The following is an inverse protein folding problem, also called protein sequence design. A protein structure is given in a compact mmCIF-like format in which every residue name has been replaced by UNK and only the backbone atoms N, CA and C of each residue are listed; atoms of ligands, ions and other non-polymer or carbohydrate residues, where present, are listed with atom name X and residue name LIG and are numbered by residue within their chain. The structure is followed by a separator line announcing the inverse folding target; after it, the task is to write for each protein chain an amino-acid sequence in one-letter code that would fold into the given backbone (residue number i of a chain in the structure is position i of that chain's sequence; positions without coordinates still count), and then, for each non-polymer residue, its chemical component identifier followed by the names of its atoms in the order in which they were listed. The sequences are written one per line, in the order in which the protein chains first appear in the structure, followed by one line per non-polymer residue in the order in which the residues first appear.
data_IF_043921095467
#
_entry.id   IF_043921095467
#
_cell.length_a   1.000
_cell.length_b   1.000
_cell.length_c   1.000
_cell.angle_alpha   90.00
_cell.angle_beta   90.00
_cell.angle_gamma   90.00
#
_symmetry.space_group_name_H-M   'P 1'
#
loop_
_entity.id
_entity.type
_entity.pdbx_description
1 polymer ?
#
# COMPACT_ATOMS: atom_id res chain seq x y z
N UNK A 1 -12.48 -9.19 -17.59
CA UNK A 1 -12.11 -9.12 -15.81
C UNK A 1 -10.94 -7.85 -15.90
N UNK A 2 -10.03 -7.90 -16.66
CA UNK A 2 -9.22 -6.66 -16.64
C UNK A 2 -9.71 -5.21 -17.29
N UNK A 3 -10.81 -5.56 -18.00
CA UNK A 3 -11.45 -4.65 -18.07
C UNK A 3 -13.14 -3.91 -17.55
N UNK A 4 -13.44 -4.56 -16.71
CA UNK A 4 -14.48 -4.74 -16.09
C UNK A 4 -14.59 -3.52 -14.72
N UNK A 5 -13.04 -3.90 -14.10
CA UNK A 5 -12.79 -3.08 -13.50
C UNK A 5 -12.57 -1.83 -13.14
N UNK A 6 -11.92 -1.82 -14.73
CA UNK A 6 -11.69 -0.21 -15.56
C UNK A 6 -13.06 0.54 -15.42
N UNK A 7 -13.83 -0.21 -15.49
CA UNK A 7 -15.22 -0.18 -15.99
C UNK A 7 -16.12 0.35 -14.77
N UNK A 8 -15.53 -0.16 -13.97
CA UNK A 8 -16.30 0.27 -12.24
C UNK A 8 -16.03 1.28 -11.66
N UNK A 9 -14.40 1.64 -11.89
CA UNK A 9 -13.62 2.56 -10.89
C UNK A 9 -14.12 3.59 -11.65
N UNK A 10 -14.07 3.46 -13.18
CA UNK A 10 -14.48 4.59 -14.38
C UNK A 10 -16.03 5.19 -14.52
N UNK A 11 -16.94 4.10 -13.82
CA UNK A 11 -18.03 4.38 -13.80
C UNK A 11 -18.83 5.24 -12.42
N UNK A 12 -17.98 4.70 -11.27
CA UNK A 12 -18.23 5.70 -9.74
C UNK A 12 -17.67 7.22 -10.26
N UNK A 13 -15.92 7.00 -10.68
CA UNK A 13 -15.19 8.78 -11.38
C UNK A 13 -16.51 9.15 -12.34
N UNK A 14 -17.14 8.77 -13.23
CA UNK A 14 -17.95 9.54 -14.37
C UNK A 14 -19.16 9.67 -13.56
N UNK A 15 -19.91 9.07 -12.65
CA UNK A 15 -20.94 9.39 -11.52
C UNK A 15 -20.70 10.69 -10.92
N UNK A 16 -19.52 10.99 -10.00
CA UNK A 16 -18.88 11.36 -9.21
C UNK A 16 -18.52 13.07 -9.79
N UNK A 17 -17.88 12.42 -11.42
CA UNK A 17 -17.84 13.90 -12.32
C UNK A 17 -19.39 14.37 -12.72
N UNK A 18 -20.14 13.46 -12.95
CA UNK A 18 -21.50 14.44 -13.88
C UNK A 18 -22.14 14.94 -13.12
N UNK A 19 -22.07 14.89 -11.29
CA UNK A 19 -22.77 15.57 -9.94
C UNK A 19 -22.22 16.75 -10.38
N UNK A 20 -20.74 16.70 -9.51
CA UNK A 20 -20.24 17.58 -10.04
C UNK A 20 -20.16 18.91 -11.20
N UNK A 21 -19.89 17.95 -12.39
CA UNK A 21 -20.32 19.04 -13.70
C UNK A 21 -21.78 19.57 -13.79
N UNK A 22 -22.57 18.60 -12.91
CA UNK A 22 -24.05 19.74 -13.09
C UNK A 22 -24.11 20.52 -12.33
N UNK A 23 -23.74 20.09 -10.87
CA UNK A 23 -23.82 20.89 -10.09
C UNK A 23 -23.22 22.22 -10.42
N UNK A 24 -21.99 21.98 -10.88
CA UNK A 24 -21.02 23.62 -11.72
C UNK A 24 -21.86 24.56 -12.43
N UNK A 25 -22.39 23.75 -13.85
CA UNK A 25 -23.21 23.94 -14.66
C UNK A 25 -24.58 25.04 -14.07
N UNK A 26 -25.35 24.42 -12.70
CA UNK A 26 -26.29 25.11 -12.54
C UNK A 26 -25.90 26.43 -11.53
N UNK A 27 -24.93 26.48 -11.14
CA UNK A 27 -24.09 27.52 -10.36
C UNK A 27 -23.67 28.72 -11.47
N UNK A 28 -23.22 28.02 -12.35
CA UNK A 28 -23.18 29.25 -13.55
C UNK A 28 -24.11 29.80 -14.05
N UNK A 29 -25.07 29.53 -14.32
CA UNK A 29 -26.30 29.44 -14.79
C UNK A 29 -26.71 30.34 -13.82
N UNK A 30 -26.87 30.33 -12.70
CA UNK A 30 -27.20 31.19 -11.51
C UNK A 30 -26.63 32.42 -12.09
N UNK A 31 -25.27 32.51 -11.81
CA UNK A 31 -24.49 34.02 -11.90
C UNK A 31 -24.46 34.35 -13.02
N UNK A 32 -24.60 33.90 -14.55
CA UNK A 32 -24.89 34.39 -15.33
C UNK A 32 -26.63 34.91 -15.22
N UNK A 33 -27.72 34.34 -15.04
CA UNK A 33 -28.75 35.09 -15.14
C UNK A 33 -29.00 36.70 -14.02
N UNK A 34 -28.38 35.98 -12.97
CA UNK A 34 -28.11 37.30 -11.93
C UNK A 34 -27.06 38.48 -12.40
N UNK A 35 -25.77 38.29 -13.26
CA UNK A 35 -25.63 39.18 -14.25
C UNK A 35 -26.43 40.02 -14.85
N UNK A 36 -27.13 39.33 -15.73
CA UNK A 36 -27.95 39.69 -16.46
C UNK A 36 -28.77 40.75 -16.06
N UNK A 37 -30.25 40.26 -14.54
CA UNK A 37 -31.00 41.20 -14.36
C UNK A 37 -30.01 42.21 -13.92
N UNK A 38 -29.08 42.49 -13.36
CA UNK A 38 -28.00 43.51 -12.99
C UNK A 38 -28.08 44.56 -14.25
N UNK A 39 -27.56 44.29 -15.18
CA UNK A 39 -26.85 44.77 -16.43
C UNK A 39 -27.99 45.57 -17.12
N UNK A 40 -29.42 44.95 -16.83
CA UNK A 40 -30.63 45.73 -17.39
C UNK A 40 -31.14 47.05 -16.35
N UNK A 41 -29.90 46.70 -15.12
CA UNK A 41 -30.56 48.20 -14.33
C UNK A 41 -31.88 47.41 -13.38
N UNK A 42 -31.92 46.10 -13.18
CA UNK A 42 -33.31 45.28 -12.48
C UNK A 42 -32.70 45.04 -10.95
N UNK A 43 -31.36 45.29 -10.64
CA UNK A 43 -30.69 45.10 -9.45
C UNK A 43 -29.74 45.84 -8.91
N UNK A 44 -29.77 46.64 -7.54
CA UNK A 44 -29.33 47.56 -7.31
C UNK A 44 -27.76 46.93 -7.21
N UNK A 45 -26.17 47.52 -7.43
CA UNK A 45 -25.48 47.07 -7.24
C UNK A 45 -24.82 45.88 -6.23
N UNK A 46 -25.23 46.82 -5.27
CA UNK A 46 -25.32 46.46 -3.48
C UNK A 46 -26.27 44.83 -3.53
N UNK A 47 -27.06 44.92 -3.60
CA UNK A 47 -28.12 43.74 -3.78
C UNK A 47 -27.49 42.64 -4.61
N UNK A 48 -27.38 43.03 -5.82
CA UNK A 48 -26.39 42.10 -6.66
C UNK A 48 -24.97 41.60 -6.29
N UNK A 49 -24.27 42.26 -5.65
CA UNK A 49 -23.32 41.48 -5.06
C UNK A 49 -23.44 40.24 -3.66
N UNK A 50 -24.68 41.06 -2.68
CA UNK A 50 -24.61 40.26 -1.86
C UNK A 50 -25.90 39.00 -2.33
N UNK A 51 -26.47 38.50 -3.75
CA UNK A 51 -27.02 37.51 -4.11
C UNK A 51 -25.69 36.73 -4.67
N UNK A 52 -24.69 37.57 -5.23
CA UNK A 52 -24.06 36.63 -6.09
C UNK A 52 -22.61 35.67 -4.70
N UNK A 53 -22.79 36.74 -3.78
CA UNK A 53 -22.05 35.66 -2.33
C UNK A 53 -22.58 35.05 -1.97
N UNK A 54 -23.86 34.84 -1.75
CA UNK A 54 -25.27 33.69 -1.70
C UNK A 54 -24.91 32.67 -2.52
N UNK A 55 -24.67 32.98 -4.09
CA UNK A 55 -24.50 31.78 -4.81
C UNK A 55 -23.49 30.92 -4.60
N UNK A 56 -22.28 31.81 -4.86
CA UNK A 56 -21.10 31.05 -4.34
C UNK A 56 -20.78 30.27 -3.28
N UNK A 57 -21.43 30.74 -2.28
CA UNK A 57 -21.66 29.79 -1.12
C UNK A 57 -22.73 28.52 -1.01
N UNK A 58 -23.59 28.63 -1.85
CA UNK A 58 -24.59 27.65 -1.98
C UNK A 58 -23.94 26.61 -2.72
N UNK A 59 -23.08 26.98 -3.58
CA UNK A 59 -22.16 26.17 -4.40
C UNK A 59 -21.40 25.42 -3.91
N UNK A 60 -20.25 26.18 -3.11
CA UNK A 60 -18.93 25.53 -2.37
C UNK A 60 -20.04 24.42 -1.39
N UNK A 61 -20.90 24.81 -0.68
CA UNK A 61 -21.60 24.24 0.53
C UNK A 61 -22.18 22.98 -0.02
N UNK A 62 -22.60 22.91 -1.17
CA UNK A 62 -23.38 21.66 -2.42
C UNK A 62 -22.20 21.17 -3.04
N UNK A 63 -21.31 21.56 -3.22
CA UNK A 63 -19.77 20.81 -3.61
C UNK A 63 -18.99 20.31 -2.35
N UNK A 64 -19.18 21.07 -1.60
CA UNK A 64 -18.94 19.78 -0.44
C UNK A 64 -19.36 18.97 0.47
N UNK A 65 -20.75 19.20 0.38
CA UNK A 65 -21.75 18.07 0.13
C UNK A 65 -21.70 16.92 -0.48
N UNK A 66 -21.52 17.33 -2.04
CA UNK A 66 -21.13 16.37 -3.05
C UNK A 66 -20.16 15.25 -2.49
N UNK A 67 -18.97 16.29 -2.10
CA UNK A 67 -17.81 14.43 -1.57
C UNK A 67 -17.59 14.41 -0.56
N UNK A 68 -19.07 14.99 0.56
CA UNK A 68 -19.67 13.78 1.68
C UNK A 68 -20.93 12.58 1.27
N UNK A 69 -21.26 13.02 0.01
CA UNK A 69 -21.89 11.57 -0.54
C UNK A 69 -21.81 10.91 -0.61
N UNK A 70 -22.17 9.35 -0.19
CA UNK A 70 -21.59 7.96 0.27
C UNK A 70 -20.21 7.79 0.22
N UNK A 71 -19.87 8.52 1.30
CA UNK A 71 -18.50 7.73 1.91
C UNK A 71 -19.01 7.03 3.36
N UNK A 72 -19.69 5.43 2.54
CA UNK A 72 -19.66 4.73 3.46
C UNK A 72 -18.77 3.81 3.15
N UNK A 73 -17.28 4.65 4.14
CA UNK A 73 -16.21 4.12 4.33
C UNK A 73 -16.55 2.49 4.23
N UNK A 74 -15.37 1.95 3.72
CA UNK A 74 -15.38 0.33 4.14
C UNK A 74 -15.54 0.00 5.63
N UNK A 75 -16.23 -1.51 5.79
CA UNK A 75 -16.66 -1.66 7.10
C UNK A 75 -15.84 -1.81 7.40
N UNK A 76 -15.85 -1.43 9.03
CA UNK A 76 -15.06 -1.86 10.10
C UNK A 76 -14.23 -3.31 9.43
N UNK A 77 -13.03 -3.38 10.34
CA UNK A 77 -12.52 -4.72 10.58
C UNK A 77 -12.42 -5.86 11.71
N UNK A 78 -13.27 -6.72 11.43
CA UNK A 78 -13.52 -7.85 12.63
C UNK A 78 -12.63 -7.74 13.63
N UNK A 79 -12.58 -7.77 14.89
CA UNK A 79 -12.16 -8.02 16.17
C UNK A 79 -10.91 -9.21 15.87
N UNK A 80 -11.08 -10.32 14.91
CA UNK A 80 -10.26 -11.15 14.76
C UNK A 80 -9.30 -10.67 13.32
N UNK A 81 -9.74 -9.79 12.65
CA UNK A 81 -8.56 -9.43 11.30
C UNK A 81 -7.77 -8.33 12.42
N UNK A 82 -8.76 -7.13 13.22
CA UNK A 82 -7.66 -6.57 14.15
C UNK A 82 -6.46 -7.12 14.98
N UNK A 83 -6.66 -8.47 15.28
CA UNK A 83 -5.63 -9.05 15.92
C UNK A 83 -4.49 -9.84 15.20
N UNK A 84 -4.84 -10.10 13.89
CA UNK A 84 -4.27 -10.46 12.90
C UNK A 84 -3.16 -9.55 12.74
N UNK A 85 -3.57 -8.59 12.21
CA UNK A 85 -3.06 -7.32 11.76
C UNK A 85 -1.84 -6.70 12.81
N UNK A 86 -2.27 -6.60 14.05
CA UNK A 86 -1.60 -6.57 15.34
C UNK A 86 0.03 -7.80 15.63
N UNK A 87 -0.70 -8.83 15.04
CA UNK A 87 0.16 -9.88 15.14
C UNK A 87 1.34 -9.71 14.11
N UNK A 88 0.98 -9.78 13.37
CA UNK A 88 1.93 -9.42 11.93
C UNK A 88 3.16 -8.41 11.83
N UNK A 89 2.17 -7.08 12.63
CA UNK A 89 2.99 -5.83 12.76
C UNK A 89 3.88 -6.20 13.94
N UNK A 90 3.48 -6.91 14.75
CA UNK A 90 4.42 -6.88 16.07
C UNK A 90 5.75 -8.03 15.66
N UNK A 91 5.33 -9.39 14.60
CA UNK A 91 6.25 -10.15 14.04
C UNK A 91 7.64 -9.50 12.81
N UNK A 92 6.86 -8.39 11.99
CA UNK A 92 7.44 -7.32 11.19
C UNK A 92 8.60 -6.49 11.83
N UNK A 93 8.48 -5.92 13.07
CA UNK A 93 9.30 -5.22 13.78
C UNK A 93 10.20 -5.99 13.84
N UNK A 94 10.30 -7.35 14.28
CA UNK A 94 11.14 -7.94 15.25
C UNK A 94 11.76 -8.89 13.86
N UNK A 95 11.57 -9.09 12.40
CA UNK A 95 12.36 -9.22 11.67
C UNK A 95 13.02 -8.01 11.26
N UNK A 96 12.74 -7.00 11.06
CA UNK A 96 13.26 -5.73 11.12
C UNK A 96 14.75 -5.91 11.30
N UNK A 97 14.92 -6.29 12.20
CA UNK A 97 16.55 -5.89 13.04
C UNK A 97 17.29 -7.10 12.68
N UNK A 98 16.90 -8.21 11.87
CA UNK A 98 17.46 -9.61 11.71
C UNK A 98 17.95 -9.30 9.97
N UNK A 99 17.16 -8.05 9.22
CA UNK A 99 17.21 -8.36 7.63
C UNK A 99 18.66 -7.90 7.80
N UNK A 100 19.81 -7.35 8.77
CA UNK A 100 21.41 -7.06 8.17
C UNK A 100 21.89 -8.23 7.69
N UNK A 101 21.58 -9.79 8.60
CA UNK A 101 22.44 -10.63 8.56
C UNK A 101 22.50 -10.79 6.66
N UNK A 102 21.71 -10.44 5.46
CA UNK A 102 21.51 -10.57 4.33
C UNK A 102 23.19 -9.32 3.81
N UNK A 103 22.69 -8.27 4.37
CA UNK A 103 23.92 -7.30 3.72
C UNK A 103 25.27 -8.17 4.70
N UNK A 104 25.17 -8.03 5.45
CA UNK A 104 26.32 -8.60 6.77
C UNK A 104 27.00 -9.81 5.78
N UNK A 105 26.28 -10.84 5.40
CA UNK A 105 26.97 -11.76 4.58
C UNK A 105 27.42 -11.46 3.07
N UNK A 106 26.75 -10.40 2.48
CA UNK A 106 27.21 -10.05 1.49
C UNK A 106 28.46 -9.26 1.06
N UNK A 107 28.49 -8.65 2.82
CA UNK A 107 30.01 -7.96 2.45
C UNK A 107 30.96 -8.87 3.22
N UNK A 108 30.91 -9.91 3.49
CA UNK A 108 31.99 -10.99 3.54
C UNK A 108 32.07 -11.73 2.52
N UNK A 109 31.15 -12.17 1.33
CA UNK A 109 31.52 -12.28 0.29
C UNK A 109 32.38 -11.65 -0.47
N UNK A 110 31.72 -10.16 -0.21
CA UNK A 110 32.75 -9.02 -1.11
C UNK A 110 33.97 -8.68 -0.70
N UNK A 111 34.50 -9.45 0.87
CA UNK A 111 35.23 -8.29 1.09
C UNK A 111 36.58 -10.17 1.06
N UNK A 112 36.13 -11.23 0.28
CA UNK A 112 36.62 -12.37 0.32
C UNK A 112 37.05 -13.33 1.35
N UNK A 113 36.58 -13.38 2.41
CA UNK A 113 36.21 -14.17 3.82
C UNK A 113 35.24 -15.14 3.70
N UNK A 114 35.53 -16.35 2.47
CA UNK A 114 34.66 -17.10 1.90
C UNK A 114 34.23 -18.26 3.01
N UNK A 115 34.76 -18.45 4.43
CA UNK A 115 34.74 -18.85 5.05
C UNK A 115 33.92 -18.44 5.93
N UNK A 116 34.01 -17.62 6.69
CA UNK A 116 33.58 -16.41 7.49
C UNK A 116 32.37 -16.21 6.70
N UNK A 117 31.84 -15.86 5.43
CA UNK A 117 30.96 -15.92 4.97
C UNK A 117 30.32 -17.14 4.71
N UNK A 118 30.59 -18.24 4.73
CA UNK A 118 29.38 -19.87 4.78
C UNK A 118 29.03 -19.94 6.42
N UNK A 119 29.38 -19.19 7.07
CA UNK A 119 28.92 -19.31 8.97
C UNK A 119 27.71 -18.06 8.64
N UNK A 120 27.82 -16.69 8.01
CA UNK A 120 26.69 -16.04 8.17
C UNK A 120 25.59 -16.38 7.39
N UNK A 121 26.08 -16.97 5.79
CA UNK A 121 25.01 -17.76 5.06
C UNK A 121 24.26 -18.28 5.55
N UNK A 122 24.82 -19.48 6.41
CA UNK A 122 24.18 -20.27 7.45
C UNK A 122 22.36 -19.87 8.04
N UNK A 123 23.33 -18.79 8.52
CA UNK A 123 22.23 -17.91 9.70
C UNK A 123 21.23 -17.36 8.87
N UNK A 124 21.48 -16.51 7.66
CA UNK A 124 20.96 -15.17 6.47
C UNK A 124 19.95 -16.69 6.21
N UNK A 125 20.08 -18.05 5.48
CA UNK A 125 19.54 -19.17 4.90
C UNK A 125 18.70 -19.70 6.30
N UNK A 126 18.62 -19.58 7.25
CA UNK A 126 18.15 -20.23 8.19
C UNK A 126 17.33 -19.47 8.42
N UNK A 127 17.58 -18.01 8.62
CA UNK A 127 16.34 -16.98 9.33
C UNK A 127 15.20 -16.65 7.93
N UNK A 128 15.09 -17.00 6.12
CA UNK A 128 14.69 -16.82 5.49
C UNK A 128 13.72 -18.07 5.54
N UNK A 129 14.27 -19.69 5.86
CA UNK A 129 13.23 -20.67 6.01
C UNK A 129 12.76 -20.62 7.03
N UNK A 130 13.20 -20.39 8.35
CA UNK A 130 12.72 -20.67 9.51
C UNK A 130 11.79 -19.70 10.20
N UNK A 131 12.10 -18.24 9.53
CA UNK A 131 11.26 -17.03 10.05
C UNK A 131 10.61 -16.60 8.91
N UNK A 132 11.33 -15.74 8.21
CA UNK A 132 10.68 -14.91 7.09
C UNK A 132 9.55 -16.04 6.53
N UNK A 133 9.71 -16.60 5.49
CA UNK A 133 9.14 -17.58 4.25
C UNK A 133 8.06 -18.26 4.85
N UNK A 134 7.96 -18.79 6.09
CA UNK A 134 6.62 -18.89 6.77
C UNK A 134 5.70 -17.92 7.23
N UNK A 135 6.28 -17.09 7.25
CA UNK A 135 5.44 -15.24 7.88
C UNK A 135 4.70 -14.98 6.62
N UNK A 136 5.62 -14.70 5.68
CA UNK A 136 4.39 -14.40 4.42
C UNK A 136 3.65 -15.76 3.76
N UNK A 137 3.88 -16.80 4.11
CA UNK A 137 2.61 -18.10 3.92
C UNK A 137 1.26 -17.53 4.50
N UNK A 138 1.95 -17.30 5.92
CA UNK A 138 1.16 -16.92 7.14
C UNK A 138 -0.03 -16.01 6.57
N UNK A 139 0.49 -14.99 5.80
CA UNK A 139 -0.07 -13.89 5.54
C UNK A 139 -0.94 -13.80 4.52
N UNK A 140 -0.53 -14.40 3.52
CA UNK A 140 -1.24 -15.14 2.01
C UNK A 140 -2.29 -15.61 2.43
N UNK A 141 -1.71 -16.17 3.49
CA UNK A 141 -3.29 -17.39 3.88
C UNK A 141 -4.27 -17.13 4.58
N UNK A 142 -4.07 -15.98 5.80
CA UNK A 142 -4.55 -15.82 6.73
C UNK A 142 -4.74 -14.21 6.93
N UNK A 143 -4.04 -13.25 6.89
CA UNK A 143 -4.24 -12.04 6.71
C UNK A 143 -4.74 -11.49 5.29
N UNK A 144 -4.74 -11.69 4.63
CA UNK A 144 -4.85 -11.31 3.04
C UNK A 144 -6.30 -11.11 2.99
N UNK A 145 -7.11 -12.61 3.02
CA UNK A 145 -8.08 -12.78 3.29
C UNK A 145 -8.84 -12.21 3.91
N UNK A 146 -8.08 -12.13 4.98
CA UNK A 146 -9.25 -10.71 6.06
C UNK A 146 -9.98 -9.41 5.72
N UNK A 147 -8.35 -8.89 4.98
CA UNK A 147 -8.30 -7.87 4.75
C UNK A 147 -9.07 -7.30 2.96
N UNK A 148 -9.37 -8.54 2.29
CA UNK A 148 -10.02 -8.78 1.06
C UNK A 148 -11.35 -7.52 1.40
N UNK A 149 -12.03 -7.62 2.03
CA UNK A 149 -13.47 -7.34 2.22
C UNK A 149 -13.73 -5.43 2.44
N UNK A 150 -12.48 -5.19 3.59
CA UNK A 150 -12.57 -3.83 3.72
C UNK A 150 -11.44 -2.49 2.67
N UNK A 151 -10.77 -4.03 2.06
CA UNK A 151 -10.20 -3.52 0.99
C UNK A 151 -10.85 -3.00 -0.46
N UNK A 152 -11.92 -3.78 -0.30
CA UNK A 152 -13.12 -3.50 -1.67
C UNK A 152 -12.66 -5.26 -2.55
N UNK A 153 -11.34 -5.39 -2.77
CA UNK A 153 -11.33 -6.20 -3.56
C UNK A 153 -9.83 -7.12 -3.12
N UNK A 154 -9.53 -8.58 -3.30
CA UNK A 154 -8.54 -9.37 -3.08
C UNK A 154 -7.38 -9.03 -4.67
N UNK A 155 -7.81 -7.78 -5.28
CA UNK A 155 -6.52 -7.50 -6.14
C UNK A 155 -5.77 -6.04 -5.70
N UNK A 156 -6.28 -5.57 -4.30
CA UNK A 156 -5.41 -5.15 -2.91
C UNK A 156 -4.52 -5.52 -2.45
N UNK A 157 -4.40 -6.67 -2.17
CA UNK A 157 -3.28 -7.44 -1.80
C UNK A 157 -2.28 -8.45 -2.83
N UNK A 158 -2.83 -8.47 -3.93
CA UNK A 158 -2.17 -9.10 -5.21
C UNK A 158 -1.18 -8.29 -5.31
N UNK A 159 -0.43 -7.20 -5.17
CA UNK A 159 0.78 -6.58 -5.34
C UNK A 159 1.96 -7.74 -4.42
N UNK A 160 1.12 -7.84 -3.20
CA UNK A 160 2.88 -8.00 -2.38
C UNK A 160 2.43 -9.64 -2.41
N UNK A 161 1.62 -10.06 -2.78
CA UNK A 161 1.62 -11.81 -2.98
C UNK A 161 2.70 -12.03 -4.27
N UNK A 162 2.49 -10.98 -5.44
CA UNK A 162 3.47 -11.14 -6.24
C UNK A 162 5.12 -10.78 -5.85
N UNK A 163 4.85 -9.91 -4.43
CA UNK A 163 6.37 -9.86 -3.84
C UNK A 163 6.93 -10.40 -2.98
N UNK A 164 6.01 -11.18 -2.19
CA UNK A 164 6.12 -12.78 -1.56
C UNK A 164 6.76 -13.66 -2.82
N UNK A 165 5.88 -13.87 -3.67
CA UNK A 165 6.83 -15.16 -5.04
C UNK A 165 8.19 -14.53 -5.18
N UNK A 166 8.47 -13.45 -5.39
CA UNK A 166 9.72 -13.32 -6.04
C UNK A 166 10.73 -13.38 -4.59
N UNK A 167 10.43 -12.86 -3.52
CA UNK A 167 11.04 -12.72 -2.25
C UNK A 167 11.27 -14.27 -2.07
N UNK A 168 10.55 -15.48 -2.12
CA UNK A 168 10.66 -16.96 -1.97
C UNK A 168 11.75 -17.30 -3.45
N UNK A 169 11.06 -16.44 -4.73
CA UNK A 169 12.34 -17.49 -5.79
C UNK A 169 13.44 -17.05 -5.65
N UNK A 170 14.20 -15.63 -4.84
CA UNK A 170 15.04 -15.82 -4.65
C UNK A 170 16.02 -16.24 -3.48
N UNK A 171 15.14 -16.32 -2.29
CA UNK A 171 15.16 -17.41 -1.32
C UNK A 171 15.56 -18.40 -1.46
N UNK A 172 15.15 -19.30 -2.55
CA UNK A 172 15.23 -20.47 -2.69
C UNK A 172 16.41 -20.60 -3.32
N UNK A 173 16.83 -19.85 -4.44
CA UNK A 173 18.07 -19.33 -4.96
C UNK A 173 19.47 -19.63 -3.88
N UNK A 174 19.25 -18.56 -2.87
CA UNK A 174 20.46 -18.53 -1.94
C UNK A 174 20.21 -19.69 -1.06
N UNK A 175 19.22 -20.45 -0.83
CA UNK A 175 19.09 -21.69 -0.28
C UNK A 175 20.14 -22.40 -0.79
N UNK A 176 20.10 -22.52 -2.76
CA UNK A 176 21.02 -23.28 -2.96
C UNK A 176 22.26 -23.01 -3.16
N UNK A 177 22.52 -21.98 -3.10
CA UNK A 177 23.76 -21.76 -3.19
C UNK A 177 24.53 -22.22 -1.88
N UNK A 178 23.81 -21.94 -0.70
CA UNK A 178 24.46 -22.48 0.63
C UNK A 178 24.51 -23.97 0.72
N UNK A 179 23.99 -24.83 0.34
CA UNK A 179 23.95 -26.11 0.42
C UNK A 179 25.38 -26.42 -0.72
N UNK A 180 25.42 -25.50 -2.02
CA UNK A 180 26.67 -25.86 -2.40
C UNK A 180 27.70 -25.29 -1.96
N UNK A 181 27.87 -24.52 -1.05
CA UNK A 181 28.91 -23.84 0.03
C UNK A 181 29.10 -25.16 0.97
N UNK A 182 28.08 -26.00 1.54
CA UNK A 182 28.01 -26.70 2.62
C UNK A 182 28.67 -28.24 2.22
N UNK A 183 28.58 -28.08 1.14
CA UNK A 183 28.97 -29.71 0.29
C UNK A 183 31.06 -29.15 -0.19
N UNK A 184 31.24 -27.82 0.27
CA UNK A 184 32.89 -27.49 -0.62
C UNK A 184 33.34 -26.98 0.98
N UNK A 185 32.25 -26.96 1.90
CA UNK A 185 32.96 -26.27 2.91
C UNK A 185 33.42 -25.19 3.33
N UNK A 186 33.33 -24.16 1.71
CA UNK A 186 33.11 -22.59 1.74
C UNK A 186 32.73 -22.24 0.71
N UNK A 187 32.40 -21.40 0.81
CA UNK A 187 31.60 -20.29 -0.50
C UNK A 187 32.90 -20.68 -1.49
N UNK A 188 32.14 -20.53 -2.74
CA UNK A 188 32.93 -20.77 -3.56
C UNK A 188 33.63 -19.62 -4.58
N UNK A 189 34.67 -19.41 -5.15
CA UNK A 189 34.90 -17.67 -5.91
C UNK A 189 33.63 -17.60 -6.91
N UNK A 190 33.54 -19.26 -7.89
CA UNK A 190 32.94 -19.02 -8.84
C UNK A 190 31.37 -19.05 -9.26
N UNK A 191 30.88 -18.60 -7.54
CA UNK A 191 29.30 -18.69 -6.79
C UNK A 191 29.59 -17.15 -6.29
N UNK A 192 30.55 -16.80 -6.19
CA UNK A 192 30.29 -15.17 -5.33
C UNK A 192 29.33 -14.43 -6.30
N UNK A 193 29.51 -14.06 -7.36
CA UNK A 193 28.62 -13.09 -7.84
C UNK A 193 27.22 -13.47 -7.97
N UNK A 194 26.88 -14.50 -7.94
CA UNK A 194 25.61 -14.70 -8.42
C UNK A 194 24.99 -14.89 -6.73
N UNK A 195 25.73 -14.91 -5.91
CA UNK A 195 25.47 -15.22 -4.12
C UNK A 195 25.04 -13.65 -3.80
N UNK A 196 26.26 -12.71 -4.41
CA UNK A 196 26.05 -11.50 -4.04
C UNK A 196 25.00 -10.85 -4.61
N UNK A 197 24.26 -11.05 -5.93
CA UNK A 197 23.07 -10.76 -6.45
C UNK A 197 22.19 -10.99 -5.41
N UNK A 198 21.65 -12.28 -5.11
CA UNK A 198 21.11 -12.73 -4.23
C UNK A 198 20.77 -11.95 -2.95
N UNK A 199 21.76 -11.97 -2.42
CA UNK A 199 22.20 -11.25 -0.92
C UNK A 199 21.16 -9.79 -0.55
N UNK A 200 21.86 -9.00 -1.90
CA UNK A 200 21.85 -7.93 -1.88
C UNK A 200 20.46 -7.35 -2.45
N UNK A 201 19.85 -8.42 -3.57
CA UNK A 201 18.72 -8.26 -3.75
C UNK A 201 17.83 -8.42 -3.05
N UNK A 202 17.37 -9.61 -1.92
CA UNK A 202 16.55 -10.12 -1.26
C UNK A 202 16.22 -8.57 0.11
N UNK A 203 17.57 -8.08 0.53
CA UNK A 203 18.07 -6.97 1.63
C UNK A 203 17.07 -6.18 0.73
N UNK A 204 17.37 -5.59 0.11
CA UNK A 204 17.00 -4.56 -0.40
C UNK A 204 15.23 -5.06 -1.02
N UNK A 205 14.45 -5.89 -1.28
CA UNK A 205 13.27 -5.96 -2.01
C UNK A 205 12.73 -6.18 -0.45
N UNK A 206 13.26 -7.18 0.71
CA UNK A 206 12.80 -6.82 2.24
C UNK A 206 12.96 -5.80 2.97
N UNK A 207 13.68 -5.01 2.52
CA UNK A 207 13.67 -3.15 3.68
C UNK A 207 12.49 -2.59 2.39
N UNK A 208 12.10 -2.80 0.81
CA UNK A 208 10.88 -1.93 0.09
C UNK A 208 9.75 -2.96 0.98
N UNK A 209 9.55 -4.14 1.29
CA UNK A 209 8.33 -4.70 1.00
C UNK A 209 8.04 -4.15 2.66
N UNK A 210 8.71 -4.34 3.71
CA UNK A 210 8.00 -4.09 4.92
C UNK A 210 7.69 -2.80 5.08
N UNK A 211 7.99 -1.83 4.31
CA UNK A 211 7.79 -0.27 4.22
C UNK A 211 6.62 0.06 3.65
N UNK A 212 6.78 -0.71 1.96
CA UNK A 212 5.12 -0.91 1.46
C UNK A 212 3.71 -1.59 2.54
N UNK A 213 4.03 -2.44 3.35
CA UNK A 213 3.21 -2.76 3.97
C UNK A 213 3.00 -2.20 5.23
N UNK A 214 3.85 -1.80 5.77
CA UNK A 214 3.50 -0.94 6.92
C UNK A 214 2.35 0.51 6.38
N UNK A 215 3.06 1.19 4.97
CA UNK A 215 2.05 2.73 4.64
C UNK A 215 0.57 1.74 4.07
N UNK A 216 0.69 0.58 3.25
CA UNK A 216 -0.54 0.16 2.74
C UNK A 216 -1.55 -1.06 3.67
N UNK A 217 -0.98 -1.36 4.62
CA UNK A 217 -2.17 -2.19 5.79
C UNK A 217 -2.03 -1.73 7.05
N UNK A 218 -0.76 -1.39 7.45
CA UNK A 218 -0.63 -1.41 8.58
C UNK A 218 -1.13 0.16 9.16
N UNK A 219 -1.04 1.13 8.50
CA UNK A 219 -1.48 2.53 8.97
C UNK A 219 -3.14 2.59 8.55
N UNK A 220 -3.56 1.94 7.46
CA UNK A 220 -4.96 2.17 7.26
C UNK A 220 -5.93 1.20 8.43
N UNK A 221 -5.36 0.48 9.29
CA UNK A 221 -5.87 -0.18 10.33
C UNK A 221 -6.37 0.64 11.78
N UNK A 222 -5.55 1.56 11.71
CA UNK A 222 -5.94 2.50 12.75
C UNK A 222 -7.26 3.57 12.46
N UNK A 223 -7.79 3.95 11.05
CA UNK A 223 -8.45 4.72 10.36
C UNK A 223 -9.76 3.69 10.50
N UNK A 224 -9.79 2.54 10.46
CA UNK A 224 -10.99 1.75 10.48
C UNK A 224 -11.17 1.17 11.37
N UNK A 225 -10.46 1.14 12.83
CA UNK A 225 -10.05 0.81 14.31
C UNK A 225 -11.26 2.33 15.10
N UNK A 226 -11.17 3.14 14.68
CA UNK A 226 -11.44 4.81 15.33
C UNK A 226 -12.82 5.29 14.34
N UNK A 227 -14.03 5.11 14.54
CA UNK A 227 -15.03 5.77 13.92
C UNK A 227 -15.29 7.14 14.55
N UNK A 228 -14.61 7.21 15.66
CA UNK A 228 -15.25 7.99 16.43
C UNK A 228 -14.85 9.31 16.87
N UNK A 229 -13.55 9.65 16.14
CA UNK A 229 -12.96 10.84 16.11
C UNK A 229 -13.24 11.79 15.00
N UNK A 230 -13.67 11.84 14.13
CA UNK A 230 -13.98 12.64 13.22
C UNK A 230 -15.84 13.53 13.47
N UNK A 231 -15.53 14.71 14.47
CA UNK A 231 -17.12 14.95 14.50
C UNK A 231 -16.44 16.41 14.60
#
# INVERSE_FOLDING_TARGET
DRLDRLADAKLIARRSRRIAVQSAGVGMGLSLAAMGFAAFGWLPPALGALLQEGIDLAVILNALRALRGDHTGPPPLSRDAEKLVRQFSDEHDRMRDDLSVLRDTAHQVAAGDLDAALVSLRAADAFLQDTLLPHEDAEDSALYPELARPLGSAEATATMSRMHAEIHRLAQRLHSHRELADESGSVRTDQADDLLACLYGLYALLCLHFVQEEENFFVLAPTFLNPAETS
#
